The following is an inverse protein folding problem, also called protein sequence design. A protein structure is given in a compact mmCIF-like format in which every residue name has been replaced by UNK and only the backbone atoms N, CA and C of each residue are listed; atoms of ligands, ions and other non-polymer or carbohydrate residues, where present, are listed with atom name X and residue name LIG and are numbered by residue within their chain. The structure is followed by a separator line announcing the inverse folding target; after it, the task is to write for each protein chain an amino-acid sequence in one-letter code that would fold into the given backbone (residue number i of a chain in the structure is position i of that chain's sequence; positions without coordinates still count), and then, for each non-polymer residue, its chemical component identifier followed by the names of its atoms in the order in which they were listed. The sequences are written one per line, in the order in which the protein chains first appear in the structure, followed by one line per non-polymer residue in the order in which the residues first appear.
data_IF_722318380384
#
_entry.id   IF_722318380384
#
_cell.length_a   1.000
_cell.length_b   1.000
_cell.length_c   1.000
_cell.angle_alpha   90.00
_cell.angle_beta   90.00
_cell.angle_gamma   90.00
#
_symmetry.space_group_name_H-M   'P 1'
#
loop_
_entity.id
_entity.type
_entity.pdbx_description
1 polymer ?
#
# COMPACT_ATOMS: atom_id res chain seq x y z
N UNK A 1 -25.34 21.58 12.21
CA UNK A 1 -24.35 21.88 12.70
C UNK A 1 -23.44 20.99 13.46
N UNK A 2 -24.08 19.78 14.19
CA UNK A 2 -23.79 18.28 14.29
C UNK A 2 -23.53 17.77 12.40
N UNK A 3 -23.94 17.61 12.10
CA UNK A 3 -24.64 16.82 10.77
C UNK A 3 -22.87 17.50 9.69
N UNK A 4 -22.85 18.82 9.99
CA UNK A 4 -22.11 19.28 8.73
C UNK A 4 -20.90 18.87 9.75
N UNK A 5 -20.47 18.62 10.83
CA UNK A 5 -19.22 18.30 11.71
C UNK A 5 -18.74 16.84 11.38
N UNK A 6 -19.77 16.56 11.28
CA UNK A 6 -20.12 14.76 11.18
C UNK A 6 -19.34 14.73 9.96
N UNK A 7 -19.71 15.43 8.70
CA UNK A 7 -19.08 14.91 7.53
C UNK A 7 -18.12 15.74 6.93
N UNK A 8 -17.77 16.65 7.30
CA UNK A 8 -16.27 17.12 7.80
C UNK A 8 -15.04 16.15 8.19
N UNK A 9 -15.51 15.64 9.44
CA UNK A 9 -14.79 14.23 9.95
C UNK A 9 -14.76 13.25 8.96
N UNK A 10 -16.04 12.80 8.56
CA UNK A 10 -15.98 11.44 7.52
C UNK A 10 -15.16 11.98 6.27
N UNK A 11 -15.43 12.98 5.69
CA UNK A 11 -14.21 13.38 4.71
C UNK A 11 -13.01 13.19 4.75
N UNK A 12 -12.64 13.99 5.73
CA UNK A 12 -10.74 14.46 6.27
C UNK A 12 -10.48 13.14 6.40
N UNK A 13 -11.41 12.05 7.35
CA UNK A 13 -10.24 10.95 7.65
C UNK A 13 -10.43 9.64 6.00
N UNK A 14 -11.46 9.69 5.31
CA UNK A 14 -11.26 9.64 4.14
C UNK A 14 -10.21 9.70 2.86
N UNK A 15 -9.44 11.29 3.05
CA UNK A 15 -9.08 11.88 2.63
C UNK A 15 -7.48 10.86 3.36
N UNK A 16 -7.37 10.84 4.58
CA UNK A 16 -6.53 10.45 4.96
C UNK A 16 -6.42 8.87 4.84
N UNK A 17 -7.13 7.87 4.03
CA UNK A 17 -7.50 7.03 3.77
C UNK A 17 -7.80 5.84 4.72
N UNK A 18 -8.77 6.07 5.33
CA UNK A 18 -9.30 5.14 6.57
C UNK A 18 -10.37 4.72 5.97
N UNK A 19 -10.88 3.90 6.39
CA UNK A 19 -12.10 3.07 5.41
C UNK A 19 -13.30 3.26 6.79
N UNK A 20 -14.52 2.86 5.86
CA UNK A 20 -16.00 3.32 5.96
C UNK A 20 -16.11 2.74 7.44
N UNK A 21 -15.60 1.51 7.61
CA UNK A 21 -15.96 0.37 9.06
C UNK A 21 -14.92 1.35 10.09
N UNK A 22 -13.89 1.82 9.98
CA UNK A 22 -12.89 2.24 10.45
C UNK A 22 -13.50 3.62 11.20
N UNK A 23 -14.15 4.96 10.51
CA UNK A 23 -15.23 5.76 10.38
C UNK A 23 -15.85 5.48 11.40
N UNK A 24 -16.52 4.90 11.14
CA UNK A 24 -18.11 4.11 11.72
C UNK A 24 -17.77 3.53 12.77
N UNK A 25 -16.26 3.07 13.39
CA UNK A 25 -16.03 2.44 14.71
C UNK A 25 -15.78 3.64 15.63
N UNK A 26 -15.27 5.01 14.99
CA UNK A 26 -14.86 6.03 15.83
C UNK A 26 -16.16 6.81 16.26
N UNK A 27 -17.06 7.06 15.32
CA UNK A 27 -18.50 7.34 16.01
C UNK A 27 -19.11 7.06 16.80
N UNK A 28 -19.03 5.37 16.22
CA UNK A 28 -19.96 4.69 17.94
C UNK A 28 -19.46 4.64 18.62
N UNK A 29 -17.95 4.97 19.14
CA UNK A 29 -17.03 5.12 20.66
C UNK A 29 -18.19 6.37 20.91
N UNK A 30 -17.87 7.81 20.17
CA UNK A 30 -18.27 8.97 20.38
C UNK A 30 -19.53 8.60 20.97
N UNK A 31 -20.54 8.32 20.55
CA UNK A 31 -22.01 7.97 20.77
C UNK A 31 -22.32 7.29 21.87
N UNK A 32 -21.45 6.70 22.77
CA UNK A 32 -21.11 6.23 24.21
C UNK A 32 -21.03 7.16 24.94
N UNK A 33 -20.89 8.85 24.82
CA UNK A 33 -20.67 9.45 25.79
C UNK A 33 -18.70 9.53 26.25
N UNK A 34 -18.18 8.64 25.29
CA UNK A 34 -16.82 8.39 25.99
C UNK A 34 -15.68 9.23 24.62
N UNK A 35 -14.96 10.23 24.78
CA UNK A 35 -13.79 10.88 23.90
C UNK A 35 -13.30 9.36 23.13
N UNK A 36 -13.26 9.74 21.65
CA UNK A 36 -12.71 8.71 20.95
C UNK A 36 -11.03 8.97 20.78
N UNK A 37 -10.49 9.64 21.40
CA UNK A 37 -9.27 9.70 21.18
C UNK A 37 -8.20 8.84 21.52
N UNK A 38 -8.54 7.86 22.37
CA UNK A 38 -7.60 6.68 22.35
C UNK A 38 -8.01 5.56 21.28
N UNK A 39 -9.06 5.76 21.11
CA UNK A 39 -9.30 4.66 19.64
C UNK A 39 -8.89 5.10 18.60
N UNK A 40 -9.05 6.49 18.48
CA UNK A 40 -8.31 7.10 16.88
C UNK A 40 -7.12 6.52 17.20
N UNK A 41 -5.99 7.04 18.44
CA UNK A 41 -5.16 6.54 18.55
C UNK A 41 -4.10 4.82 17.77
N UNK A 42 -5.35 4.13 18.88
CA UNK A 42 -5.08 2.91 18.48
C UNK A 42 -5.02 2.50 16.93
N UNK A 43 -6.20 2.78 16.13
CA UNK A 43 -6.29 2.66 15.01
C UNK A 43 -4.93 3.75 14.29
N UNK A 44 -4.45 4.98 14.46
CA UNK A 44 -3.76 5.25 13.42
C UNK A 44 -2.20 4.41 13.62
N UNK A 45 -1.80 3.93 15.33
CA UNK A 45 -1.04 3.28 15.26
C UNK A 45 -0.62 2.13 14.62
N UNK A 46 -1.82 1.61 14.78
CA UNK A 46 -2.13 0.36 13.48
C UNK A 46 -2.15 0.23 11.96
N UNK A 47 -2.56 1.42 11.44
CA UNK A 47 -2.39 2.16 9.69
C UNK A 47 -0.87 2.49 10.19
N UNK A 48 -0.21 3.36 10.84
CA UNK A 48 1.32 3.36 10.40
C UNK A 48 1.35 2.38 10.33
N UNK A 49 1.38 0.93 11.19
CA UNK A 49 2.30 -0.52 10.70
C UNK A 49 2.05 -0.70 9.73
N UNK A 50 0.81 -0.77 9.10
CA UNK A 50 0.57 -1.38 7.51
C UNK A 50 1.12 -0.44 7.11
N UNK A 51 1.15 0.63 7.04
CA UNK A 51 1.69 1.72 5.46
C UNK A 51 3.39 1.44 5.87
N UNK A 52 4.23 1.00 6.82
CA UNK A 52 5.10 0.47 6.96
C UNK A 52 5.77 -1.07 6.36
N UNK A 53 4.96 -1.87 6.45
CA UNK A 53 5.04 -2.94 5.84
C UNK A 53 4.35 -2.69 4.20
N UNK A 54 3.70 -1.99 3.60
CA UNK A 54 3.21 -1.64 2.68
C UNK A 54 4.63 -1.34 1.87
N UNK A 55 5.16 -0.16 2.43
CA UNK A 55 6.33 0.77 2.29
C UNK A 55 7.76 -0.39 1.68
N UNK A 56 7.70 -1.14 2.82
CA UNK A 56 9.25 -2.80 2.97
C UNK A 56 8.64 -3.30 1.42
N UNK A 57 7.37 -3.64 1.49
CA UNK A 57 6.72 -4.69 0.03
C UNK A 57 6.86 -3.91 -1.37
N UNK A 58 6.86 -2.54 -1.36
CA UNK A 58 7.13 -1.68 -2.73
C UNK A 58 8.81 -1.81 -2.69
N UNK A 59 9.41 -1.52 -1.40
CA UNK A 59 11.26 -0.81 -1.85
C UNK A 59 11.28 -2.83 -2.45
N UNK A 60 10.85 -3.78 -2.00
CA UNK A 60 11.61 -4.75 -2.42
C UNK A 60 10.67 -5.44 -4.12
N UNK A 61 9.86 -4.64 -4.17
CA UNK A 61 9.22 -4.91 -5.59
C UNK A 61 9.93 -3.94 -6.58
N UNK A 62 10.27 -2.72 -5.92
CA UNK A 62 11.01 -1.04 -6.89
C UNK A 62 12.35 -1.80 -6.89
N UNK A 63 13.63 -3.10 -6.47
CA UNK A 63 14.52 -3.35 -6.44
C UNK A 63 14.30 -4.48 -8.03
N UNK A 64 13.13 -5.45 -7.62
CA UNK A 64 12.87 -6.75 -8.75
C UNK A 64 12.58 -5.49 -9.84
N UNK A 65 12.24 -4.60 -9.80
CA UNK A 65 11.77 -3.87 -11.15
C UNK A 65 13.01 -3.50 -11.73
N UNK A 66 13.95 -3.08 -11.04
CA UNK A 66 15.40 -2.55 -11.33
C UNK A 66 16.07 -3.16 -11.68
N UNK A 67 16.23 -4.15 -11.25
CA UNK A 67 17.19 -5.75 -11.88
C UNK A 67 16.16 -6.60 -12.60
N UNK A 68 15.18 -6.91 -13.38
CA UNK A 68 14.56 -7.13 -13.98
C UNK A 68 15.13 -6.33 -15.77
N UNK A 69 14.52 -4.73 -15.32
CA UNK A 69 15.10 -3.54 -16.53
C UNK A 69 16.85 -4.07 -16.85
N UNK A 70 17.43 -4.40 -15.83
CA UNK A 70 18.63 -4.45 -16.24
C UNK A 70 19.05 -6.09 -17.02
N UNK A 71 18.65 -7.00 -16.60
CA UNK A 71 18.49 -8.20 -17.25
C UNK A 71 18.07 -7.87 -18.28
N UNK A 72 16.91 -7.50 -18.85
CA UNK A 72 16.06 -7.23 -20.06
C UNK A 72 16.68 -6.40 -21.00
N UNK A 73 17.83 -5.60 -20.33
CA UNK A 73 18.58 -4.74 -21.26
C UNK A 73 20.05 -6.12 -22.10
N UNK A 74 20.33 -6.78 -20.98
CA UNK A 74 21.62 -8.05 -21.75
C UNK A 74 20.97 -8.84 -22.27
N UNK A 75 19.32 -9.49 -22.05
CA UNK A 75 18.98 -10.29 -22.73
C UNK A 75 18.37 -10.07 -24.39
N UNK A 76 18.52 -8.70 -24.58
CA UNK A 76 17.16 -7.89 -25.78
C UNK A 76 17.87 -8.82 -27.10
N UNK A 77 19.13 -8.61 -27.52
CA UNK A 77 19.46 -9.74 -28.35
C UNK A 77 19.01 -10.69 -28.85
N UNK A 78 18.94 -11.27 -27.25
CA UNK A 78 18.40 -12.73 -27.51
C UNK A 78 17.00 -13.10 -27.68
N UNK A 79 15.96 -12.28 -27.43
CA UNK A 79 14.72 -11.93 -27.23
C UNK A 79 14.93 -12.27 -29.11
N UNK A 80 14.99 -11.50 -29.68
CA UNK A 80 14.77 -11.19 -31.13
C UNK A 80 14.45 -12.84 -31.76
N UNK A 81 15.36 -13.68 -31.20
CA UNK A 81 15.55 -15.11 -31.97
C UNK A 81 14.69 -16.36 -31.13
N UNK A 82 14.12 -15.48 -29.88
CA UNK A 82 13.54 -16.51 -29.14
C UNK A 82 12.19 -16.87 -29.18
N UNK A 83 11.32 -17.88 -28.91
CA UNK A 83 10.12 -18.25 -28.54
C UNK A 83 9.26 -17.33 -27.52
N UNK A 84 10.05 -16.97 -26.57
CA UNK A 84 9.94 -16.78 -24.92
C UNK A 84 9.11 -15.20 -25.48
N UNK A 85 8.68 -14.88 -24.64
CA UNK A 85 7.83 -13.26 -24.91
C UNK A 85 8.97 -12.49 -24.15
N UNK A 86 9.84 -12.54 -23.32
CA UNK A 86 11.14 -11.90 -22.82
C UNK A 86 11.86 -12.44 -21.78
N UNK A 87 13.14 -12.92 -22.39
CA UNK A 87 13.91 -13.96 -21.63
C UNK A 87 14.17 -13.48 -20.07
N UNK A 88 14.14 -12.15 -19.92
CA UNK A 88 13.98 -11.62 -18.69
C UNK A 88 13.06 -12.45 -17.25
N UNK A 89 12.38 -12.78 -17.80
CA UNK A 89 10.98 -13.37 -16.84
C UNK A 89 11.63 -14.41 -16.78
N UNK A 90 12.89 -15.00 -17.12
CA UNK A 90 12.93 -16.80 -17.11
C UNK A 90 13.79 -16.55 -15.69
N UNK A 91 13.21 -17.55 -15.01
CA UNK A 91 13.31 -17.94 -13.65
C UNK A 91 15.12 -17.70 -13.54
N UNK A 92 15.99 -18.69 -14.15
CA UNK A 92 17.20 -18.68 -14.38
C UNK A 92 18.14 -17.60 -14.61
N UNK A 93 17.49 -16.69 -15.44
CA UNK A 93 18.45 -15.10 -15.49
C UNK A 93 18.34 -14.53 -14.35
N UNK A 94 16.94 -14.35 -13.44
CA UNK A 94 16.89 -13.36 -12.65
C UNK A 94 17.22 -13.59 -11.38
N UNK A 95 17.98 -15.25 -11.11
CA UNK A 95 18.43 -15.67 -9.92
C UNK A 95 20.37 -15.39 -10.21
N UNK A 96 20.90 -15.09 -11.44
CA UNK A 96 22.11 -15.36 -11.50
C UNK A 96 22.74 -13.90 -11.48
N UNK A 97 21.66 -12.46 -11.14
CA UNK A 97 22.25 -11.16 -10.02
C UNK A 97 22.39 -11.54 -8.90
#
# INVERSE_FOLDING_TARGET
KRDAERLAFIRRAQHLGWSLHEIASIIAVRETGVPPCRHVRSLAEAKAREIEARIAELAALRQEMVQLARVAVEVEPECADSSSICLAFEPDRSTIT
#
